data_IF_484144933870
#
_entry.id   IF_484144933870
#
_cell.length_a   1.000
_cell.length_b   1.000
_cell.length_c   1.000
_cell.angle_alpha   90.00
_cell.angle_beta   90.00
_cell.angle_gamma   90.00
#
_symmetry.space_group_name_H-M   'P 1'
#
loop_
_entity.id
_entity.type
_entity.pdbx_description
1 polymer ?
#
# COMPACT_ATOMS: atom_id res chain seq x y z
N UNK A 1 -19.77 -21.60 12.29
CA UNK A 1 -20.06 -20.60 12.37
C UNK A 1 -19.62 -20.25 11.95
N UNK A 2 -19.21 -20.81 12.16
CA UNK A 2 -18.64 -19.69 12.50
C UNK A 2 -18.27 -19.49 11.92
N UNK A 3 -18.27 -19.59 11.28
CA UNK A 3 -17.33 -18.78 10.74
C UNK A 3 -17.59 -18.92 10.33
N UNK A 4 -17.39 -19.00 10.11
CA UNK A 4 -16.82 -18.24 10.30
C UNK A 4 -16.47 -18.47 10.08
N UNK A 5 -17.01 -18.75 9.60
CA UNK A 5 -16.21 -17.98 9.50
C UNK A 5 -15.86 -17.78 9.53
N UNK A 6 -15.84 -17.80 9.28
CA UNK A 6 -15.38 -17.56 8.91
C UNK A 6 -14.94 -17.38 8.82
N UNK A 7 -15.07 -17.45 8.21
CA UNK A 7 -14.52 -17.14 8.62
C UNK A 7 -14.42 -16.58 8.00
N UNK A 8 -14.11 -16.73 7.80
CA UNK A 8 -14.27 -16.04 8.13
C UNK A 8 -13.16 -15.81 8.20
N UNK A 9 -13.06 -15.97 7.75
CA UNK A 9 -12.47 -15.36 7.96
C UNK A 9 -12.13 -15.28 8.35
N UNK A 10 -12.15 -15.68 7.79
CA UNK A 10 -12.09 -15.32 7.78
C UNK A 10 -10.91 -14.75 8.08
N UNK A 11 -11.14 -15.17 7.86
CA UNK A 11 -10.79 -13.51 8.30
C UNK A 11 -9.69 -13.58 8.35
N UNK A 12 -9.79 -14.20 8.48
CA UNK A 12 -8.95 -13.52 9.16
C UNK A 12 -7.77 -14.22 9.10
N UNK A 13 -7.66 -14.01 8.88
CA UNK A 13 -6.77 -14.31 9.28
C UNK A 13 -5.30 -13.23 8.69
N UNK A 14 -5.55 -12.37 7.90
CA UNK A 14 -4.71 -11.68 7.72
C UNK A 14 -4.47 -10.45 8.77
N UNK A 15 -5.27 -10.63 9.40
CA UNK A 15 -5.13 -9.90 10.83
C UNK A 15 -3.58 -9.99 11.01
N UNK A 16 -2.79 -11.10 10.99
CA UNK A 16 -1.48 -11.11 11.19
C UNK A 16 -0.43 -9.97 10.77
N UNK A 17 -0.81 -10.17 9.33
CA UNK A 17 0.11 -9.46 8.66
C UNK A 17 -0.07 -7.63 8.97
N UNK A 18 -1.50 -7.41 9.39
CA UNK A 18 -1.69 -6.36 9.52
C UNK A 18 -1.26 -6.13 11.01
N UNK A 19 -1.39 -6.47 11.81
CA UNK A 19 -0.39 -6.32 13.22
C UNK A 19 0.98 -5.94 12.74
N UNK A 20 1.70 -6.32 12.32
CA UNK A 20 3.26 -6.37 11.59
C UNK A 20 3.72 -4.74 11.47
N UNK A 21 4.06 -3.87 12.33
CA UNK A 21 4.51 -2.46 12.52
C UNK A 21 5.92 -2.45 11.89
N UNK A 22 6.59 -1.21 11.04
CA UNK A 22 7.70 -1.23 11.00
C UNK A 22 8.01 0.45 11.32
N UNK A 23 9.22 0.74 11.52
CA UNK A 23 9.63 1.93 12.02
C UNK A 23 10.02 2.60 10.78
N UNK A 24 10.45 3.79 10.75
CA UNK A 24 10.98 4.54 9.35
C UNK A 24 11.97 4.09 9.32
N UNK A 25 12.79 3.83 9.97
CA UNK A 25 14.45 3.17 9.65
C UNK A 25 14.06 1.76 9.37
N UNK A 26 13.26 0.74 9.73
CA UNK A 26 13.14 -0.40 9.40
C UNK A 26 12.43 -0.34 8.46
N UNK A 27 11.29 0.21 7.63
CA UNK A 27 10.82 0.70 6.50
C UNK A 27 11.88 1.13 5.21
N UNK A 28 12.84 2.46 5.58
CA UNK A 28 13.77 2.39 4.86
C UNK A 28 14.69 1.24 4.57
N UNK A 29 15.49 0.61 5.30
CA UNK A 29 15.72 -0.47 4.79
C UNK A 29 15.20 -1.97 4.05
N UNK A 30 14.15 -1.80 4.40
CA UNK A 30 13.68 -2.84 3.92
C UNK A 30 12.83 -2.58 2.33
N UNK A 31 12.87 -1.39 2.09
CA UNK A 31 12.70 -0.71 1.15
C UNK A 31 13.67 -0.65 -0.05
N UNK A 32 14.90 -0.47 0.87
CA UNK A 32 16.01 -0.09 0.13
C UNK A 32 15.83 1.26 -0.12
N UNK A 33 15.58 2.24 0.58
CA UNK A 33 15.84 3.78 0.25
C UNK A 33 16.43 4.51 1.07
N UNK A 34 16.65 5.63 0.95
CA UNK A 34 16.88 6.31 2.01
C UNK A 34 16.22 6.79 2.92
N UNK A 35 16.37 7.20 4.48
CA UNK A 35 15.89 7.53 5.15
C UNK A 35 15.21 9.08 4.85
N UNK A 36 16.18 10.23 4.09
CA UNK A 36 15.64 10.92 3.89
C UNK A 36 14.70 10.82 2.23
N UNK A 37 14.53 10.25 1.28
CA UNK A 37 13.80 9.82 0.49
C UNK A 37 12.83 9.37 1.27
N UNK A 38 12.45 8.94 2.43
CA UNK A 38 11.09 8.09 2.87
C UNK A 38 10.52 9.21 3.16
N UNK A 39 11.11 10.36 3.85
CA UNK A 39 10.66 11.49 4.92
C UNK A 39 10.29 12.38 3.94
N UNK A 40 10.81 12.57 2.75
CA UNK A 40 10.19 13.43 1.46
C UNK A 40 8.77 12.95 1.23
N UNK A 41 8.60 11.37 0.96
CA UNK A 41 7.60 10.52 0.28
C UNK A 41 6.42 10.91 1.47
N UNK A 42 7.16 10.87 2.57
CA UNK A 42 5.76 10.67 3.57
C UNK A 42 5.09 12.90 3.52
N UNK A 43 6.31 13.23 3.25
CA UNK A 43 5.87 14.83 3.92
C UNK A 43 4.89 15.02 2.33
N UNK A 44 5.08 14.78 1.14
CA UNK A 44 4.15 14.57 0.01
C UNK A 44 3.04 13.80 0.16
N UNK A 45 2.93 13.46 1.13
CA UNK A 45 1.52 12.23 0.84
C UNK A 45 1.73 11.21 0.30
N UNK A 46 2.50 10.26 -0.33
CA UNK A 46 2.64 9.91 -1.25
C UNK A 46 3.00 8.35 -0.40
N UNK A 47 3.34 7.99 0.82
CA UNK A 47 3.40 7.29 1.83
C UNK A 47 2.79 7.39 3.17
N UNK A 48 1.95 6.58 3.60
CA UNK A 48 1.03 7.08 5.04
C UNK A 48 1.16 6.04 6.05
N UNK A 49 1.62 6.89 7.14
CA UNK A 49 1.79 5.86 8.54
C UNK A 49 0.59 4.82 8.52
N UNK A 50 0.98 4.13 9.42
CA UNK A 50 -0.25 2.95 9.83
C UNK A 50 -1.58 3.66 10.18
N UNK A 51 -1.56 4.64 10.81
CA UNK A 51 -2.68 5.56 11.24
C UNK A 51 -2.20 7.10 10.87
N UNK A 52 -3.35 8.40 11.29
CA UNK A 52 -3.09 9.53 11.32
C UNK A 52 -2.29 9.81 12.32
N UNK A 53 -1.30 10.22 12.07
CA UNK A 53 -0.33 11.19 13.96
C UNK A 53 0.85 9.68 13.80
N UNK A 54 0.49 8.62 13.55
CA UNK A 54 1.25 7.20 14.37
C UNK A 54 3.18 8.16 13.22
N UNK A 55 3.87 7.11 14.06
CA UNK A 55 5.27 6.86 13.67
C UNK A 55 6.23 5.85 12.94
N UNK A 56 4.88 4.67 13.02
CA UNK A 56 4.71 3.36 12.39
C UNK A 56 4.43 3.53 10.93
N UNK A 57 4.66 2.26 10.42
CA UNK A 57 4.01 1.59 9.33
C UNK A 57 3.81 0.51 9.17
N UNK A 58 2.98 0.24 8.21
CA UNK A 58 2.81 -1.39 8.22
C UNK A 58 3.65 -2.55 6.96
N UNK A 59 3.48 -3.53 7.19
CA UNK A 59 4.17 -4.26 6.36
C UNK A 59 3.72 -4.22 4.39
N UNK A 60 2.33 -3.85 4.39
CA UNK A 60 2.46 -3.48 3.35
C UNK A 60 2.80 -2.52 2.81
N UNK A 61 2.73 -1.13 3.10
CA UNK A 61 3.63 -0.04 2.77
C UNK A 61 5.17 -0.62 2.61
N UNK A 62 5.64 -1.17 3.19
CA UNK A 62 6.68 -2.16 2.74
C UNK A 62 6.91 -2.58 1.39
N UNK A 63 6.08 -3.79 0.98
CA UNK A 63 6.11 -3.62 -0.16
C UNK A 63 5.40 -2.85 -1.03
N UNK A 64 4.85 -1.72 -0.83
CA UNK A 64 4.21 -0.48 -1.93
C UNK A 64 5.70 -0.19 -1.97
N UNK A 65 6.83 0.46 -1.22
CA UNK A 65 7.87 0.71 -1.50
C UNK A 65 8.98 0.10 -2.49
N UNK A 66 8.88 -1.19 -2.01
CA UNK A 66 9.75 -2.16 -2.59
C UNK A 66 9.31 -2.03 -4.44
N UNK A 67 8.28 -1.80 -4.76
CA UNK A 67 7.45 -1.98 -5.84
C UNK A 67 7.63 -0.77 -6.65
N UNK A 68 7.60 0.13 -5.88
CA UNK A 68 8.20 1.94 -6.60
C UNK A 68 9.46 1.63 -6.44
N UNK A 69 10.14 1.22 -6.04
CA UNK A 69 11.91 1.24 -6.03
C UNK A 69 12.21 0.40 -7.44
N UNK A 70 11.45 -0.53 -7.34
CA UNK A 70 11.75 -1.55 -8.89
C UNK A 70 11.31 -0.89 -10.05
N UNK A 71 9.86 -0.26 -9.89
CA UNK A 71 9.64 1.30 -11.01
C UNK A 71 10.61 1.92 -11.52
N UNK A 72 11.18 2.76 -10.50
CA UNK A 72 12.18 3.88 -11.01
C UNK A 72 13.42 2.94 -11.05
N UNK A 73 13.93 2.11 -11.09
CA UNK A 73 15.03 1.48 -11.54
C UNK A 73 14.76 0.54 -12.95
N UNK A 74 13.27 0.31 -13.14
CA UNK A 74 13.77 -0.38 -14.21
C UNK A 74 12.98 0.37 -15.58
N UNK A 75 12.74 1.64 -15.48
CA UNK A 75 11.52 2.82 -16.11
C UNK A 75 12.71 3.65 -16.14
N UNK A 76 13.75 4.06 -15.22
CA UNK A 76 14.61 5.39 -15.31
C UNK A 76 13.35 6.63 -14.70
N UNK A 77 11.95 6.23 -14.16
CA UNK A 77 11.63 7.28 -13.30
C UNK A 77 12.30 7.03 -12.30
N UNK A 78 12.05 9.14 -11.80
CA UNK A 78 12.32 9.50 -10.25
C UNK A 78 11.58 8.49 -9.67
N UNK A 79 11.97 8.78 -8.30
CA UNK A 79 11.54 7.91 -6.73
C UNK A 79 9.75 8.77 -6.97
N UNK A 80 10.03 9.81 -6.02
CA UNK A 80 8.44 10.85 -6.54
C UNK A 80 7.55 10.38 -7.75
N UNK A 81 7.91 10.38 -8.96
CA UNK A 81 7.34 10.00 -9.75
C UNK A 81 6.51 8.70 -9.76
N UNK A 82 7.43 7.68 -9.52
CA UNK A 82 7.25 6.01 -9.50
C UNK A 82 6.05 6.31 -8.26
N UNK A 83 6.38 7.08 -7.58
CA UNK A 83 5.36 6.75 -6.05
C UNK A 83 3.99 7.25 -6.90
N UNK A 84 3.49 8.37 -7.42
CA UNK A 84 2.51 9.09 -8.36
C UNK A 84 2.00 8.24 -9.44
N UNK A 85 2.94 7.21 -10.03
CA UNK A 85 1.93 6.54 -11.34
C UNK A 85 1.59 4.99 -10.14
N UNK A 86 2.37 4.62 -9.11
CA UNK A 86 1.64 3.63 -8.33
C UNK A 86 0.25 3.85 -7.84
N UNK A 87 0.13 5.20 -7.05
CA UNK A 87 -0.65 5.83 -6.73
C UNK A 87 -2.18 5.89 -7.85
N UNK A 88 -1.80 6.25 -8.93
CA UNK A 88 -2.74 6.38 -9.99
C UNK A 88 -3.08 4.92 -10.34
N UNK A 89 -2.30 3.94 -10.74
CA UNK A 89 -2.58 2.92 -11.28
C UNK A 89 -3.27 2.15 -9.86
N UNK A 90 -3.32 2.29 -9.44
CA UNK A 90 -3.99 1.49 -7.82
C UNK A 90 -5.29 2.49 -7.78
N UNK A 91 -5.53 3.68 -8.20
CA UNK A 91 -6.73 4.41 -8.24
C UNK A 91 -7.96 3.77 -9.57
N UNK A 92 -6.89 3.86 -10.58
CA UNK A 92 -7.40 3.24 -11.50
C UNK A 92 -8.10 1.70 -11.65
N UNK A 93 -7.42 0.87 -11.41
CA UNK A 93 -7.91 -0.28 -10.66
C UNK A 93 -9.47 -0.49 -9.48
N UNK A 94 -9.21 0.63 -8.64
CA UNK A 94 -10.45 0.46 -7.62
C UNK A 94 -11.22 1.37 -8.66
N UNK A 95 -11.28 2.28 -9.40
CA UNK A 95 -12.50 2.43 -10.48
C UNK A 95 -12.64 1.37 -11.14
N UNK A 96 -12.10 0.89 -11.71
CA UNK A 96 -12.90 -0.20 -13.08
C UNK A 96 -13.31 -1.31 -12.13
N UNK A 97 -13.27 -1.70 -10.66
CA UNK A 97 -13.58 -2.81 -9.65
C UNK A 97 -15.34 -2.10 -9.23
N UNK A 98 -14.89 -0.79 -8.93
CA UNK A 98 -16.32 -0.41 -8.84
C UNK A 98 -17.19 -0.15 -10.20
N UNK A 99 -16.39 0.21 -10.68
CA UNK A 99 -17.57 0.28 -12.53
C UNK A 99 -17.97 -1.10 -12.68
N UNK A 100 -17.40 -2.24 -12.44
CA UNK A 100 -17.77 -3.64 -12.86
C UNK A 100 -19.06 -3.76 -11.92
N UNK A 101 -18.76 -3.26 -10.66
CA UNK A 101 -19.95 -3.73 -9.48
C UNK A 101 -20.96 -3.19 -9.62
N UNK A 102 -21.31 -1.67 -10.56
CA UNK A 102 -22.19 -1.08 -10.85
C UNK A 102 -23.00 -1.88 -12.02
N UNK A 103 -22.44 -2.01 -12.89
CA UNK A 103 -22.38 -2.56 -14.34
C UNK A 103 -23.37 -4.01 -13.98
N UNK A 104 -22.64 -4.64 -12.49
CA UNK A 104 -23.47 -6.01 -12.20
C UNK A 104 -25.14 -5.59 -11.77
N UNK A 105 -25.00 -4.51 -11.23
CA UNK A 105 -26.30 -4.37 -10.61
C UNK A 105 -27.42 -3.35 -11.65
N UNK A 106 -26.74 -2.74 -12.25
CA UNK A 106 -27.71 -1.99 -12.93
C UNK A 106 -28.15 -3.50 -14.31
N UNK A 107 -27.47 -4.57 -14.58
CA UNK A 107 -27.95 -5.69 -15.55
C UNK A 107 -28.36 -6.77 -14.48
N UNK A 108 -29.19 -6.59 -13.45
CA UNK A 108 -29.97 -7.48 -12.71
C UNK A 108 -30.82 -7.72 -12.91
#
# INVERSE_FOLDING_TARGET
MKASARMKTIVARPMVVAEVRLSAEQLATAAGISPARLTRLVQLGLVEPSAPGAADFTAATAARLRRLRRLHRDLGVNLVGAAIIVDLVDRLDQLEADLGRLRREVNR
#
